data_IF_131561012438
#
_entry.id   IF_131561012438
#
_cell.length_a   1.000
_cell.length_b   1.000
_cell.length_c   1.000
_cell.angle_alpha   90.00
_cell.angle_beta   90.00
_cell.angle_gamma   90.00
#
_symmetry.space_group_name_H-M   'P 1'
#
loop_
_entity.id
_entity.type
_entity.pdbx_description
1 polymer ?
#
# COMPACT_ATOMS: atom_id res chain seq x y z
N UNK A 1 2.08 16.29 -17.87
CA UNK A 1 1.80 14.48 -16.91
C UNK A 1 3.63 14.26 -16.57
N UNK A 2 3.89 14.89 -15.15
CA UNK A 2 5.71 14.41 -15.08
C UNK A 2 5.89 13.43 -14.54
N UNK A 3 4.85 12.14 -15.37
CA UNK A 3 5.49 11.11 -14.87
C UNK A 3 5.85 10.08 -13.92
N UNK A 4 5.03 10.73 -12.69
CA UNK A 4 5.03 10.18 -11.78
C UNK A 4 3.93 8.71 -11.09
N UNK A 5 4.38 8.38 -10.40
CA UNK A 5 3.33 7.01 -9.94
C UNK A 5 2.21 7.58 -9.43
N UNK A 6 1.52 7.21 -9.72
CA UNK A 6 -0.14 7.45 -9.02
C UNK A 6 -1.29 6.44 -9.53
N UNK A 7 -1.71 6.19 -7.59
CA UNK A 7 -3.00 5.34 -7.46
C UNK A 7 -4.26 5.20 -8.57
N UNK A 8 -5.31 4.88 -8.36
CA UNK A 8 -6.34 4.66 -8.85
C UNK A 8 -7.54 5.54 -8.30
N UNK A 9 -6.74 6.27 -7.30
CA UNK A 9 -7.85 7.61 -6.53
C UNK A 9 -7.04 8.85 -6.48
N UNK A 10 -8.09 10.06 -7.01
CA UNK A 10 -7.65 11.41 -6.97
C UNK A 10 -7.79 11.41 -5.02
N UNK A 11 -7.09 11.70 -4.64
CA UNK A 11 -6.24 11.35 -3.14
C UNK A 11 -7.00 12.74 -3.14
N UNK A 12 -7.22 14.00 -3.50
CA UNK A 12 -7.29 15.39 -3.31
C UNK A 12 -9.20 15.77 -2.99
N UNK A 13 -10.07 14.97 -3.97
CA UNK A 13 -11.04 14.79 -4.25
C UNK A 13 -11.86 14.20 -2.97
N UNK A 14 -11.00 13.32 -2.55
CA UNK A 14 -12.03 12.47 -1.62
C UNK A 14 -11.37 12.46 -0.11
N UNK A 15 -10.51 13.25 0.69
CA UNK A 15 -9.47 13.90 1.18
C UNK A 15 -10.61 14.45 2.42
N UNK A 16 -11.62 15.32 1.81
CA UNK A 16 -12.58 15.68 3.06
C UNK A 16 -13.53 14.49 3.53
N UNK A 17 -13.92 13.22 2.86
CA UNK A 17 -14.79 12.70 3.37
C UNK A 17 -14.41 11.51 3.63
N UNK A 18 -12.68 11.01 3.43
CA UNK A 18 -12.80 9.60 3.32
C UNK A 18 -11.96 9.89 5.43
N UNK A 19 -12.52 9.14 6.62
CA UNK A 19 -11.74 9.00 7.37
C UNK A 19 -9.90 8.08 7.68
N UNK A 20 -9.38 7.64 6.58
CA UNK A 20 -8.12 7.75 6.28
C UNK A 20 -8.49 7.19 5.13
N UNK A 21 -6.88 7.70 4.32
CA UNK A 21 -6.70 7.34 2.91
C UNK A 21 -5.02 6.80 2.59
N UNK A 22 -4.64 5.66 2.16
CA UNK A 22 -3.47 5.15 1.47
C UNK A 22 -2.71 5.78 0.37
N UNK A 23 -1.62 6.50 0.89
CA UNK A 23 -0.89 7.60 -0.38
C UNK A 23 -0.57 6.52 -1.10
N UNK A 24 -0.39 6.63 -2.73
CA UNK A 24 0.84 6.21 -4.07
C UNK A 24 1.28 7.35 -4.55
N UNK A 25 2.59 7.15 -3.88
CA UNK A 25 3.65 5.87 -4.05
C UNK A 25 3.15 5.63 -2.40
N UNK A 26 3.81 4.57 -1.50
CA UNK A 26 4.27 4.71 -0.66
C UNK A 26 3.07 3.72 0.67
N UNK A 27 1.67 3.38 -0.02
CA UNK A 27 0.60 2.48 0.71
C UNK A 27 0.41 0.96 0.74
N UNK A 28 -0.11 0.65 -0.29
CA UNK A 28 -0.22 -0.68 -0.18
C UNK A 28 0.62 -1.65 -0.69
N UNK A 29 1.48 -0.95 -1.43
CA UNK A 29 2.81 -1.95 -2.23
C UNK A 29 3.71 -2.62 -1.00
N UNK A 30 4.32 -1.30 -0.69
CA UNK A 30 5.30 -2.15 0.83
C UNK A 30 4.62 -2.94 1.55
N UNK A 31 3.27 -3.08 1.80
CA UNK A 31 2.37 -4.17 2.89
C UNK A 31 2.78 -5.53 2.49
N UNK A 32 2.20 -5.61 0.95
CA UNK A 32 2.48 -6.62 0.19
C UNK A 32 3.67 -7.71 -0.13
N UNK A 33 4.64 -6.34 0.17
CA UNK A 33 6.22 -7.40 0.18
C UNK A 33 6.30 -7.62 1.63
N UNK A 34 6.04 -6.84 2.80
CA UNK A 34 6.50 -7.23 3.81
C UNK A 34 5.16 -8.65 4.60
N UNK A 35 4.09 -8.71 3.53
CA UNK A 35 3.41 -10.15 4.36
C UNK A 35 3.60 -10.77 3.43
N UNK A 36 4.08 -10.84 2.57
CA UNK A 36 4.79 -11.85 1.46
C UNK A 36 5.85 -12.71 2.40
N UNK A 37 6.87 -11.71 2.80
CA UNK A 37 8.09 -12.41 3.50
C UNK A 37 7.26 -12.62 5.07
N UNK A 38 6.58 -11.97 5.52
CA UNK A 38 5.93 -12.91 6.90
C UNK A 38 5.50 -14.08 6.11
N UNK A 39 4.75 -14.21 5.24
CA UNK A 39 4.23 -15.54 5.17
C UNK A 39 5.07 -16.57 5.00
N UNK A 40 6.05 -16.40 3.98
CA UNK A 40 7.30 -17.41 3.84
C UNK A 40 7.93 -17.92 4.76
N UNK A 41 8.64 -16.79 5.78
CA UNK A 41 8.81 -16.75 7.00
C UNK A 41 8.13 -18.12 7.76
N UNK A 42 6.90 -17.98 8.02
CA UNK A 42 6.30 -18.68 8.59
C UNK A 42 5.94 -20.08 7.76
N UNK A 43 5.60 -20.24 6.78
CA UNK A 43 5.65 -21.46 6.31
C UNK A 43 7.63 -22.68 5.87
N UNK A 44 8.53 -21.72 6.56
CA UNK A 44 9.46 -21.66 6.81
C UNK A 44 10.11 -22.57 7.92
N UNK A 45 9.36 -21.68 8.85
CA UNK A 45 10.58 -22.09 10.67
C UNK A 45 9.59 -21.72 11.65
N UNK A 46 8.36 -21.14 11.35
CA UNK A 46 7.38 -21.01 13.25
C UNK A 46 6.82 -22.48 13.04
N UNK A 47 6.92 -22.41 14.30
CA UNK A 47 6.60 -24.02 15.34
C UNK A 47 4.74 -24.02 14.71
#
# INVERSE_FOLDING_TARGET
DDGGLVGDVDFDAVATVAGALTPVPGGVGPVTTALLLRHTARAANLP
#
